data_IF_777763732558
#
_entry.id   IF_777763732558
#
_cell.length_a   1.000
_cell.length_b   1.000
_cell.length_c   1.000
_cell.angle_alpha   90.00
_cell.angle_beta   90.00
_cell.angle_gamma   90.00
#
_symmetry.space_group_name_H-M   'P 1'
#
loop_
_entity.id
_entity.type
_entity.pdbx_description
1 polymer ?
#
# COMPACT_ATOMS: atom_id res chain seq x y z
N UNK A 1 -6.60 12.88 -16.09
CA UNK A 1 -8.39 12.52 -16.34
C UNK A 1 -8.77 12.81 -14.90
N UNK A 2 -8.74 12.88 -14.00
CA UNK A 2 -9.13 13.51 -12.81
C UNK A 2 -8.85 15.21 -12.82
N UNK A 3 -8.50 15.65 -13.45
CA UNK A 3 -9.01 17.68 -14.04
C UNK A 3 -10.10 17.18 -14.85
N UNK A 4 -10.88 16.19 -15.40
CA UNK A 4 -12.53 16.34 -15.89
C UNK A 4 -13.01 15.91 -15.25
N UNK A 5 -13.01 15.07 -13.86
CA UNK A 5 -14.05 15.06 -12.93
C UNK A 5 -14.02 16.34 -12.22
N UNK A 6 -15.38 16.54 -12.07
CA UNK A 6 -16.05 17.76 -11.01
C UNK A 6 -15.23 18.34 -9.90
N UNK A 7 -14.80 18.99 -9.50
CA UNK A 7 -13.75 18.90 -8.48
C UNK A 7 -14.55 18.94 -7.07
N UNK A 8 -15.76 18.69 -6.90
CA UNK A 8 -16.62 18.49 -5.79
C UNK A 8 -16.18 16.98 -5.41
N UNK A 9 -16.20 16.24 -6.53
CA UNK A 9 -15.92 14.93 -6.66
C UNK A 9 -14.41 14.43 -6.04
N UNK A 10 -13.71 14.91 -7.44
CA UNK A 10 -12.37 14.67 -7.44
C UNK A 10 -11.25 15.56 -5.74
N UNK A 11 -11.97 16.01 -5.38
CA UNK A 11 -11.30 16.94 -4.01
C UNK A 11 -12.67 17.41 -2.95
N UNK A 12 -13.47 16.22 -2.80
CA UNK A 12 -14.33 15.67 -1.89
C UNK A 12 -14.14 15.61 -0.36
N UNK A 13 -14.62 16.04 0.75
CA UNK A 13 -13.81 15.79 2.21
C UNK A 13 -15.01 14.97 2.72
N UNK A 14 -15.69 14.37 2.06
CA UNK A 14 -16.61 13.05 2.15
C UNK A 14 -16.67 11.95 0.79
N UNK A 15 -16.93 11.02 2.19
CA UNK A 15 -17.73 9.08 0.98
C UNK A 15 -18.80 10.26 0.12
N UNK A 16 -18.12 9.49 -1.15
CA UNK A 16 -19.21 9.68 -2.45
C UNK A 16 -20.49 9.08 -2.60
N UNK A 17 -21.22 9.96 -2.91
CA UNK A 17 -22.68 8.75 -3.08
C UNK A 17 -22.15 7.37 -4.23
N UNK A 18 -23.00 7.08 -4.33
CA UNK A 18 -22.88 5.90 -6.25
C UNK A 18 -22.92 6.88 -6.96
N UNK A 19 -23.52 7.72 -7.60
CA UNK A 19 -23.61 8.64 -8.62
C UNK A 19 -22.01 9.16 -9.08
N UNK A 20 -22.09 10.13 -7.85
CA UNK A 20 -20.65 10.23 -7.51
C UNK A 20 -19.33 9.46 -8.14
N UNK A 21 -19.84 8.05 -7.64
CA UNK A 21 -17.92 7.02 -7.48
C UNK A 21 -18.47 6.64 -9.28
N UNK A 22 -19.53 6.78 -9.27
CA UNK A 22 -19.57 6.45 -10.92
C UNK A 22 -18.96 6.77 -12.26
N UNK A 23 -19.26 8.48 -11.72
CA UNK A 23 -18.54 9.94 -12.36
C UNK A 23 -17.39 9.44 -12.12
N UNK A 24 -16.72 9.24 -10.73
CA UNK A 24 -15.57 9.42 -10.59
C UNK A 24 -14.47 8.06 -11.35
N UNK A 25 -15.28 6.82 -11.66
CA UNK A 25 -14.56 6.01 -12.08
C UNK A 25 -14.49 6.14 -14.03
N UNK A 26 -15.13 7.03 -14.53
CA UNK A 26 -14.68 7.69 -15.83
C UNK A 26 -12.97 8.42 -15.62
N UNK A 27 -12.65 8.76 -14.79
CA UNK A 27 -10.94 9.26 -14.58
C UNK A 27 -9.92 8.85 -16.37
N UNK A 28 -10.65 7.35 -15.94
CA UNK A 28 -9.38 6.70 -16.83
C UNK A 28 -9.39 7.07 -18.25
N UNK A 29 -10.75 6.92 -18.84
CA UNK A 29 -11.36 6.99 -19.64
C UNK A 29 -10.50 8.65 -20.63
N UNK A 30 -11.14 9.84 -19.66
CA UNK A 30 -10.80 10.67 -19.87
C UNK A 30 -9.20 10.90 -19.74
N UNK A 31 -8.42 10.24 -19.24
CA UNK A 31 -7.16 9.99 -18.85
C UNK A 31 -6.47 9.61 -20.37
N UNK A 32 -6.85 8.40 -21.00
CA UNK A 32 -6.46 8.17 -22.16
C UNK A 32 -7.48 9.30 -23.00
N UNK A 33 -8.32 9.80 -23.61
CA UNK A 33 -8.64 10.91 -24.50
C UNK A 33 -7.66 11.84 -24.37
N UNK A 34 -6.89 12.22 -23.45
CA UNK A 34 -6.06 13.34 -23.01
C UNK A 34 -4.58 12.89 -24.12
N UNK A 35 -4.45 11.26 -23.33
CA UNK A 35 -2.85 11.15 -23.29
C UNK A 35 -2.75 10.50 -25.40
N UNK A 36 -3.47 9.61 -25.89
CA UNK A 36 -4.56 9.77 -26.94
C UNK A 36 -3.43 10.81 -28.10
N UNK A 37 -3.74 12.03 -27.74
CA UNK A 37 -3.56 13.07 -28.61
C UNK A 37 -2.13 13.68 -28.28
N UNK A 38 -1.17 13.34 -27.52
CA UNK A 38 0.03 13.76 -26.87
C UNK A 38 1.35 13.22 -27.74
N UNK A 39 1.99 13.89 -28.89
CA UNK A 39 2.75 13.54 -29.36
C UNK A 39 4.59 13.79 -28.41
N UNK A 40 4.89 12.02 -29.02
CA UNK A 40 6.35 11.80 -28.27
C UNK A 40 6.41 10.71 -27.08
N UNK A 41 4.70 10.62 -26.47
CA UNK A 41 4.88 9.51 -25.58
C UNK A 41 4.78 7.87 -26.08
N UNK A 42 5.08 7.19 -25.45
CA UNK A 42 4.80 5.77 -25.64
C UNK A 42 3.67 5.07 -25.86
N UNK A 43 3.13 5.05 -26.67
CA UNK A 43 1.74 3.98 -26.65
C UNK A 43 1.54 3.33 -25.82
N UNK A 44 2.31 3.12 -25.25
CA UNK A 44 1.66 1.78 -23.77
C UNK A 44 1.33 2.89 -22.77
N UNK A 45 1.66 3.57 -22.51
CA UNK A 45 1.48 5.00 -21.12
C UNK A 45 -0.53 5.28 -21.21
N UNK A 46 -1.13 5.54 -22.68
CA UNK A 46 -2.52 5.83 -22.22
C UNK A 46 -2.80 4.71 -21.84
N UNK A 47 -2.74 3.52 -22.39
CA UNK A 47 -3.45 1.85 -22.37
C UNK A 47 -3.09 1.42 -20.34
N UNK A 48 -1.81 2.12 -19.78
CA UNK A 48 -1.61 1.71 -18.62
C UNK A 48 -2.49 2.56 -17.67
N UNK A 49 -2.70 3.95 -18.19
CA UNK A 49 -3.32 4.86 -17.09
C UNK A 49 -5.11 4.54 -17.36
N UNK A 50 -5.38 4.30 -18.56
CA UNK A 50 -7.07 3.43 -18.75
C UNK A 50 -7.03 2.36 -17.81
N UNK A 51 -5.83 1.36 -17.68
CA UNK A 51 -6.84 0.00 -17.43
C UNK A 51 -6.25 0.29 -15.89
N UNK A 52 -5.20 1.10 -15.41
CA UNK A 52 -4.71 1.15 -13.85
C UNK A 52 -5.88 0.72 -12.76
N UNK A 53 -7.13 0.86 -13.26
CA UNK A 53 -8.07 0.63 -11.90
C UNK A 53 -8.89 -0.38 -12.41
N UNK A 54 -8.30 -1.66 -13.34
CA UNK A 54 -8.84 -2.80 -14.03
C UNK A 54 -8.61 -3.89 -12.60
N UNK A 55 -9.59 -4.96 -12.00
CA UNK A 55 -8.79 -5.35 -11.30
C UNK A 55 -8.74 -7.12 -12.00
N UNK A 56 -7.73 -8.09 -11.76
CA UNK A 56 -7.66 -9.37 -12.06
C UNK A 56 -9.06 -10.20 -11.75
N UNK A 57 -9.44 -10.03 -10.69
CA UNK A 57 -11.07 -10.86 -10.70
C UNK A 57 -11.84 -10.16 -11.36
N UNK A 58 -12.00 -8.67 -12.34
CA UNK A 58 -12.61 -8.54 -13.48
C UNK A 58 -14.04 -7.85 -12.52
N UNK A 59 -13.58 -7.33 -11.42
CA UNK A 59 -14.65 -6.33 -10.84
C UNK A 59 -14.49 -4.70 -10.81
N UNK A 60 -12.56 -4.80 -11.44
CA UNK A 60 -12.26 -3.71 -11.64
C UNK A 60 -12.87 -2.63 -12.42
N UNK A 61 -12.63 -1.39 -12.72
CA UNK A 61 -13.14 -0.21 -13.97
C UNK A 61 -12.12 0.30 -14.88
N UNK A 62 -12.42 0.56 -16.20
CA UNK A 62 -13.58 1.10 -16.65
C UNK A 62 -14.04 0.06 -17.41
N UNK A 63 -13.57 -1.09 -18.04
CA UNK A 63 -14.03 -1.87 -18.88
C UNK A 63 -14.54 -3.83 -17.73
N UNK A 64 -13.75 -3.52 -16.76
CA UNK A 64 -13.91 -4.93 -15.69
C UNK A 64 -13.41 -6.48 -16.75
N UNK A 65 -11.87 -5.92 -17.28
CA UNK A 65 -10.96 -6.92 -17.97
C UNK A 65 -10.43 -7.95 -16.55
N UNK A 66 -10.50 -9.01 -16.81
CA UNK A 66 -9.62 -9.86 -16.33
C UNK A 66 -8.21 -9.79 -16.32
N UNK A 67 -7.82 -10.95 -15.59
CA UNK A 67 -6.15 -10.89 -15.29
C UNK A 67 -5.12 -10.56 -16.73
N UNK A 68 -6.08 -11.78 -17.57
CA UNK A 68 -5.19 -12.14 -18.86
C UNK A 68 -5.49 -10.60 -19.71
N UNK A 69 -5.51 -10.04 -19.78
CA UNK A 69 -6.30 -8.97 -20.41
C UNK A 69 -6.16 -7.38 -20.43
N UNK A 70 -5.86 -7.53 -18.77
CA UNK A 70 -4.88 -6.37 -18.04
C UNK A 70 -3.04 -5.93 -18.24
N UNK A 71 -2.79 -5.01 -19.17
CA UNK A 71 -1.32 -4.82 -19.33
C UNK A 71 -0.78 -5.10 -17.87
N UNK A 72 0.68 -5.68 -17.87
CA UNK A 72 1.51 -6.08 -16.77
C UNK A 72 1.62 -4.54 -16.27
N UNK A 73 2.29 -3.64 -17.07
CA UNK A 73 2.70 -2.45 -16.35
C UNK A 73 1.33 -1.92 -15.69
N UNK A 74 0.34 -1.95 -15.84
CA UNK A 74 -0.92 -1.49 -15.32
C UNK A 74 -1.36 -2.13 -14.24
N UNK A 75 -1.10 -3.93 -14.04
CA UNK A 75 -1.61 -4.26 -12.78
C UNK A 75 -0.42 -4.25 -12.03
N UNK A 76 1.16 -3.54 -12.15
CA UNK A 76 2.29 -2.68 -11.08
C UNK A 76 1.59 -1.81 -10.59
N UNK A 77 1.17 -0.80 -11.33
CA UNK A 77 1.40 0.67 -11.25
C UNK A 77 -0.22 0.69 -10.34
N UNK A 78 -0.99 -0.25 -10.23
CA UNK A 78 -2.31 -0.86 -9.28
C UNK A 78 -1.80 -0.71 -8.19
N UNK A 79 -0.91 -1.82 -8.06
CA UNK A 79 -0.32 -2.70 -7.03
C UNK A 79 0.41 -1.11 -5.87
N UNK A 80 1.36 -0.47 -6.63
CA UNK A 80 2.14 0.74 -6.81
C UNK A 80 0.82 2.25 -5.82
N UNK A 81 0.19 2.17 -6.81
CA UNK A 81 -0.99 3.80 -6.48
C UNK A 81 -1.77 2.76 -5.29
N UNK A 82 -2.53 1.35 -4.95
CA UNK A 82 -2.91 0.96 -3.76
C UNK A 82 -2.20 1.59 -2.94
N UNK A 83 -0.90 0.86 -2.47
CA UNK A 83 0.06 0.99 -1.55
C UNK A 83 0.26 2.75 -1.05
N UNK A 84 0.34 3.49 -2.19
CA UNK A 84 0.42 5.00 -1.85
C UNK A 84 -0.83 5.48 -1.28
N UNK A 85 -1.64 5.35 -2.15
CA UNK A 85 -3.09 5.53 -1.57
C UNK A 85 -3.29 5.21 -0.30
N UNK A 86 -2.85 3.96 0.28
CA UNK A 86 -3.39 3.60 1.67
C UNK A 86 -2.91 4.87 2.74
N UNK A 87 -1.61 4.68 2.53
CA UNK A 87 -0.42 4.89 3.59
C UNK A 87 -0.37 6.96 3.15
N UNK A 88 -0.65 7.19 2.23
CA UNK A 88 -1.16 8.73 2.17
C UNK A 88 -2.29 9.40 2.99
N UNK A 89 -2.39 10.51 3.71
CA UNK A 89 -3.62 11.04 4.58
C UNK A 89 -4.62 11.81 3.22
N UNK A 90 -5.26 11.86 3.42
CA UNK A 90 -6.47 12.36 2.63
C UNK A 90 -7.11 12.71 3.32
N UNK A 91 -8.24 13.74 2.65
CA UNK A 91 -9.30 14.30 3.64
C UNK A 91 -10.63 13.85 4.19
N UNK A 92 -10.80 12.93 3.31
CA UNK A 92 -11.80 11.78 3.90
C UNK A 92 -10.97 10.83 5.26
N UNK A 93 -9.76 10.13 4.98
CA UNK A 93 -9.11 9.50 6.05
C UNK A 93 -7.85 10.09 6.24
N UNK A 94 -7.72 9.40 7.46
CA UNK A 94 -5.91 9.12 7.82
C UNK A 94 -4.93 8.30 6.87
N UNK A 95 -4.00 8.33 7.03
CA UNK A 95 -3.13 7.44 6.63
C UNK A 95 -2.73 5.89 7.36
N UNK A 96 -3.31 4.82 6.71
CA UNK A 96 -2.87 3.98 7.56
C UNK A 96 -0.72 3.52 7.41
N UNK A 97 -1.01 3.25 9.01
CA UNK A 97 0.96 2.28 9.18
C UNK A 97 0.96 1.85 7.68
N UNK A 98 2.10 2.06 7.58
CA UNK A 98 2.93 1.03 6.18
C UNK A 98 2.79 -0.34 6.77
N UNK A 99 2.91 -1.45 7.44
CA UNK A 99 2.47 -2.38 7.44
C UNK A 99 1.17 -3.29 7.65
N UNK A 100 -0.26 -1.98 8.22
CA UNK A 100 -1.36 -2.11 7.83
C UNK A 100 -2.02 -2.08 6.74
N UNK A 101 -1.28 -1.18 5.71
CA UNK A 101 -1.25 -0.66 4.27
C UNK A 101 -0.62 -2.27 3.68
N UNK A 102 -0.20 -3.41 4.22
CA UNK A 102 0.69 -4.45 3.44
C UNK A 102 0.29 -5.38 3.97
N UNK A 103 -0.61 -5.94 4.93
CA UNK A 103 -1.87 -6.76 5.67
C UNK A 103 -2.73 -6.78 4.68
N UNK A 104 -3.36 -5.68 4.36
CA UNK A 104 -4.71 -5.31 3.61
C UNK A 104 -4.63 -5.16 2.05
N UNK A 105 -3.19 -5.01 1.36
CA UNK A 105 -2.71 -5.32 0.11
C UNK A 105 -2.64 -6.75 -0.20
N UNK A 106 -2.60 -7.74 0.89
CA UNK A 106 -2.15 -9.28 0.97
C UNK A 106 -3.72 -9.52 0.92
N UNK A 107 -4.70 -9.18 1.66
CA UNK A 107 -6.00 -9.59 2.03
C UNK A 107 -6.81 -9.77 0.60
N UNK A 108 -6.44 -8.19 -0.28
CA UNK A 108 -6.98 -7.83 -1.22
C UNK A 108 -6.02 -8.99 -2.53
N UNK A 109 -4.75 -9.10 -2.96
CA UNK A 109 -4.37 -10.73 -3.33
C UNK A 109 -4.95 -11.93 -3.23
N UNK A 110 -5.41 -12.29 -1.82
CA UNK A 110 -5.94 -13.54 -1.85
C UNK A 110 -7.93 -13.42 -2.50
N UNK A 111 -8.06 -12.10 -2.54
CA UNK A 111 -9.70 -12.20 -3.13
C UNK A 111 -9.40 -11.79 -4.97
N UNK A 112 -7.98 -11.87 -5.31
CA UNK A 112 -8.04 -11.73 -6.46
C UNK A 112 -7.87 -10.19 -6.71
N UNK A 113 -8.55 -9.44 -6.15
CA UNK A 113 -8.30 -7.59 -6.60
C UNK A 113 -7.12 -7.19 -7.26
N UNK A 114 -5.98 -7.68 -6.64
CA UNK A 114 -4.75 -7.49 -6.71
C UNK A 114 -3.91 -8.68 -7.41
N UNK A 115 -2.94 -8.33 -8.45
CA UNK A 115 -2.18 -9.04 -8.60
C UNK A 115 -0.98 -9.66 -8.01
N UNK A 116 -1.10 -11.05 -7.40
CA UNK A 116 -0.02 -11.35 -6.99
C UNK A 116 1.55 -11.22 -7.56
N UNK A 117 1.86 -11.60 -8.92
CA UNK A 117 3.06 -11.29 -8.79
C UNK A 117 3.62 -9.64 -8.61
N UNK A 118 2.95 -8.41 -8.65
CA UNK A 118 3.42 -7.69 -8.63
C UNK A 118 3.00 -7.38 -6.94
N UNK A 119 2.25 -7.60 -6.18
CA UNK A 119 2.11 -7.61 -4.81
C UNK A 119 3.88 -8.60 -4.02
N UNK A 120 3.85 -9.79 -4.92
CA UNK A 120 5.54 -10.15 -4.42
C UNK A 120 6.10 -9.27 -4.80
N UNK A 121 6.49 -8.47 -5.50
CA UNK A 121 7.44 -7.98 -5.82
C UNK A 121 7.10 -6.48 -5.20
N UNK A 122 6.76 -6.13 -4.73
CA UNK A 122 6.03 -4.73 -3.53
C UNK A 122 6.70 -5.44 -2.42
N UNK A 123 6.31 -6.56 -1.51
CA UNK A 123 6.48 -7.56 -0.71
C UNK A 123 8.61 -7.31 -0.89
N UNK A 124 8.83 -7.81 -1.72
CA UNK A 124 10.56 -7.89 -1.73
C UNK A 124 10.96 -6.68 -1.52
N UNK A 125 10.60 -5.36 -2.06
CA UNK A 125 10.59 -4.31 -2.19
C UNK A 125 10.60 -3.39 -1.02
N UNK A 126 9.64 -3.66 -0.13
CA UNK A 126 9.49 -3.01 0.56
C UNK A 126 9.62 -3.51 2.14
N UNK A 127 9.41 -4.88 2.36
CA UNK A 127 9.02 -5.71 3.56
C UNK A 127 7.51 -5.84 3.93
N UNK A 128 7.40 -6.57 4.80
CA UNK A 128 6.01 -7.16 5.75
C UNK A 128 6.05 -5.98 6.60
N UNK A 129 7.17 -5.61 7.27
CA UNK A 129 7.32 -4.24 8.10
C UNK A 129 8.86 -3.50 7.51
N UNK A 130 7.88 -2.56 6.83
CA UNK A 130 8.82 -1.55 6.25
C UNK A 130 9.67 -0.74 7.09
N UNK A 131 10.83 -0.20 6.75
CA UNK A 131 11.92 0.62 7.28
C UNK A 131 10.86 1.81 8.11
N UNK A 132 11.29 1.81 9.59
CA UNK A 132 10.65 2.78 10.37
C UNK A 132 9.72 1.94 11.03
N UNK A 133 9.01 1.01 10.64
CA UNK A 133 8.33 0.62 11.90
C UNK A 133 8.49 0.38 13.48
N UNK A 134 7.89 0.37 13.89
CA UNK A 134 8.01 -0.12 15.34
C UNK A 134 7.42 -1.17 15.75
N UNK A 135 8.09 -1.68 16.46
CA UNK A 135 7.36 -3.29 16.47
C UNK A 135 7.87 -3.91 17.78
N UNK A 136 7.23 -4.71 18.77
CA UNK A 136 7.35 -5.61 19.77
C UNK A 136 7.90 -7.04 19.36
N UNK A 137 8.86 -7.27 20.04
CA UNK A 137 9.63 -8.73 19.49
C UNK A 137 8.96 -9.68 21.12
N UNK A 138 8.93 -10.78 20.64
CA UNK A 138 8.56 -11.97 21.75
C UNK A 138 9.25 -12.19 22.88
N UNK A 139 10.20 -11.24 22.88
CA UNK A 139 10.59 -11.38 24.70
C UNK A 139 10.09 -10.29 25.15
N UNK A 140 8.93 -9.17 23.97
CA UNK A 140 8.71 -8.47 25.08
C UNK A 140 9.43 -6.53 24.66
N UNK A 141 10.69 -7.00 24.10
CA UNK A 141 11.44 -5.07 23.75
C UNK A 141 10.56 -4.72 22.65
N UNK A 142 10.67 -3.25 22.87
CA UNK A 142 10.55 -2.83 21.39
C UNK A 142 11.68 -2.39 20.37
N UNK A 143 11.54 -2.54 19.18
CA UNK A 143 12.32 -2.13 17.89
C UNK A 143 11.77 -1.58 16.82
N UNK A 144 13.07 -0.97 16.22
CA UNK A 144 12.60 0.33 14.74
C UNK A 144 13.16 -0.91 13.96
N UNK A 145 12.56 -0.88 12.85
CA UNK A 145 12.82 -1.76 11.57
C UNK A 145 14.04 -0.50 11.09
N UNK A 146 15.24 -0.94 10.97
CA UNK A 146 15.98 -0.13 10.38
C UNK A 146 16.56 -0.96 8.83
N UNK A 147 16.53 -1.95 8.59
CA UNK A 147 16.76 -2.51 7.29
C UNK A 147 16.32 -4.18 7.00
N UNK A 148 15.74 -4.00 5.63
CA UNK A 148 15.00 -5.03 5.29
C UNK A 148 16.00 -6.49 4.81
N UNK A 149 15.90 -7.84 4.96
CA UNK A 149 16.21 -8.62 5.22
C UNK A 149 16.01 -9.56 3.15
N UNK A 150 16.57 -9.58 2.04
CA UNK A 150 16.32 -9.76 1.24
C UNK A 150 15.41 -10.78 0.78
N UNK A 151 15.39 -11.94 1.29
CA UNK A 151 14.42 -12.82 1.36
C UNK A 151 13.59 -13.59 1.97
N UNK A 152 13.78 -12.39 3.48
CA UNK A 152 13.03 -12.68 5.04
C UNK A 152 11.96 -11.41 5.23
N UNK A 153 10.88 -11.58 4.28
CA UNK A 153 10.27 -10.77 4.34
C UNK A 153 9.73 -10.43 5.85
N UNK A 154 9.76 -11.12 6.68
CA UNK A 154 9.11 -11.16 8.26
C UNK A 154 10.05 -11.00 8.81
N UNK A 155 11.35 -10.83 9.16
CA UNK A 155 12.35 -10.88 9.76
C UNK A 155 13.51 -9.82 9.43
N UNK A 156 13.36 -8.98 9.26
CA UNK A 156 13.82 -7.81 9.08
C UNK A 156 15.06 -7.23 10.13
N UNK A 157 16.07 -6.39 10.01
CA UNK A 157 16.61 -6.35 10.85
C UNK A 157 16.45 -5.17 11.57
N UNK A 158 15.98 -4.96 12.58
CA UNK A 158 15.79 -4.14 13.84
C UNK A 158 16.98 -3.38 14.84
N UNK A 159 16.60 -2.68 15.42
CA UNK A 159 17.25 -1.41 16.48
C UNK A 159 16.27 -1.51 17.40
N UNK A 160 16.87 -1.67 18.47
CA UNK A 160 15.88 -1.74 19.60
C UNK A 160 16.02 -0.68 20.30
N UNK A 161 14.95 -0.36 20.59
CA UNK A 161 14.65 1.10 21.13
C UNK A 161 14.42 1.30 23.11
N UNK A 162 13.73 -0.65 23.34
CA UNK A 162 13.58 -0.17 24.37
C UNK A 162 13.76 -1.84 25.16
N UNK A 163 14.08 -2.57 26.13
CA UNK A 163 14.40 -3.68 27.06
C UNK A 163 12.72 -4.02 27.26
N UNK A 164 12.98 -5.39 27.31
CA UNK A 164 11.52 -5.98 27.67
C UNK A 164 11.39 -5.90 29.79
N UNK A 165 11.97 -4.99 30.15
CA UNK A 165 12.12 -4.17 31.45
C UNK A 165 11.88 -2.76 30.99
N UNK A 166 11.43 -2.06 29.99
CA UNK A 166 11.40 -0.86 29.74
C UNK A 166 11.96 0.07 29.88
N UNK A 167 13.58 -0.32 29.67
CA UNK A 167 14.18 1.00 29.89
C UNK A 167 15.03 1.08 28.17
N UNK A 168 15.25 2.01 28.71
CA UNK A 168 15.27 2.79 26.90
C UNK A 168 17.20 2.36 26.58
N UNK A 169 17.13 1.86 25.16
CA UNK A 169 18.39 1.79 25.12
C UNK A 169 19.09 2.46 24.24
N UNK A 170 20.23 2.56 23.96
CA UNK A 170 21.49 4.01 23.22
C UNK A 170 21.05 3.27 22.00
N UNK A 171 20.54 4.44 21.17
CA UNK A 171 20.76 4.22 19.57
C UNK A 171 22.29 3.87 19.38
N UNK A 172 23.19 4.37 19.75
CA UNK A 172 24.78 4.34 19.50
C UNK A 172 25.15 3.21 20.16
N UNK A 173 24.69 2.09 20.31
CA UNK A 173 25.14 1.12 20.85
C UNK A 173 24.98 0.00 19.80
N UNK A 174 26.20 -0.82 19.51
CA UNK A 174 26.28 -1.86 18.48
C UNK A 174 25.01 -2.82 18.41
N UNK A 175 25.35 -3.78 19.70
CA UNK A 175 24.81 -4.63 20.27
C UNK A 175 23.10 -4.28 20.21
N UNK A 176 22.58 -3.22 20.00
CA UNK A 176 21.03 -2.70 19.73
C UNK A 176 20.52 -2.96 18.51
N UNK A 177 21.32 -3.46 17.87
CA UNK A 177 20.97 -3.93 16.22
C UNK A 177 21.01 -5.51 16.41
N UNK A 178 20.07 -6.06 15.78
CA UNK A 178 19.62 -7.22 15.79
C UNK A 178 18.59 -7.71 14.41
N UNK A 179 19.46 -8.80 13.26
CA UNK A 179 19.07 -9.02 12.62
C UNK A 179 18.38 -10.44 13.03
N UNK A 180 16.88 -9.97 12.57
CA UNK A 180 15.57 -11.03 13.15
C UNK A 180 15.80 -12.73 12.06
N UNK A 181 16.80 -12.51 10.79
CA UNK A 181 16.59 -14.00 10.47
C UNK A 181 17.82 -15.21 11.57
N UNK A 182 18.54 -14.45 12.00
CA UNK A 182 19.52 -15.42 12.38
C UNK A 182 19.24 -15.44 14.11
N UNK A 183 18.72 -14.37 14.77
CA UNK A 183 18.30 -14.16 16.39
C UNK A 183 16.71 -15.57 16.23
N UNK A 184 16.93 -15.89 17.63
CA UNK A 184 15.85 -16.60 18.13
C UNK A 184 14.62 -15.50 18.20
N UNK A 185 14.59 -14.33 18.01
CA UNK A 185 13.36 -13.17 18.13
C UNK A 185 12.72 -13.08 17.14
N UNK A 186 11.41 -13.25 17.31
CA UNK A 186 10.66 -12.74 15.82
C UNK A 186 9.45 -11.79 16.34
N UNK A 187 9.02 -10.84 15.18
CA UNK A 187 8.04 -9.80 15.67
C UNK A 187 6.65 -10.75 16.15
N UNK A 188 6.25 -10.04 17.51
CA UNK A 188 5.09 -10.53 17.70
C UNK A 188 4.19 -9.23 17.05
N UNK A 189 4.24 -7.74 17.25
CA UNK A 189 3.32 -7.20 17.03
C UNK A 189 3.85 -5.65 16.55
N UNK A 190 3.23 -5.62 15.68
CA UNK A 190 3.21 -3.89 15.18
C UNK A 190 2.86 -2.78 15.57
N UNK A 191 3.31 -1.46 15.88
CA UNK A 191 3.42 -1.17 16.86
C UNK A 191 2.55 0.40 15.98
N UNK A 192 1.67 1.42 16.79
CA UNK A 192 1.41 2.28 15.65
C UNK A 192 2.47 3.16 15.45
N UNK A 193 2.79 3.99 14.36
CA UNK A 193 3.97 4.77 14.27
C UNK A 193 3.34 6.22 14.70
N UNK A 194 4.18 6.77 15.26
CA UNK A 194 3.67 8.27 15.88
C UNK A 194 3.23 9.30 14.93
N UNK A 195 2.09 9.43 15.14
CA UNK A 195 1.92 10.68 14.16
C UNK A 195 0.95 9.81 13.05
N UNK A 196 0.72 8.63 13.13
CA UNK A 196 0.12 8.07 12.31
C UNK A 196 -1.47 7.21 13.16
N UNK A 197 -2.50 7.38 12.80
CA UNK A 197 -3.79 6.71 13.32
C UNK A 197 -3.75 5.24 12.74
N UNK A 198 -4.19 4.48 14.17
CA UNK A 198 -4.75 3.12 14.26
C UNK A 198 -5.91 3.43 13.60
N UNK A 199 -6.20 2.68 12.45
CA UNK A 199 -7.55 2.57 11.61
C UNK A 199 -8.04 1.14 11.60
N UNK A 200 -9.31 1.04 12.01
CA UNK A 200 -9.93 -0.04 12.43
C UNK A 200 -9.90 -0.85 10.63
N UNK A 201 -9.45 -1.58 10.35
CA UNK A 201 -9.52 -2.55 8.67
C UNK A 201 -10.81 -2.82 8.68
N UNK A 202 -11.81 -3.35 9.70
CA UNK A 202 -13.30 -3.83 9.97
C UNK A 202 -14.07 -2.90 9.31
N UNK A 203 -13.70 -1.07 9.49
CA UNK A 203 -14.25 -0.66 9.16
C UNK A 203 -14.61 -0.39 7.38
N UNK A 204 -15.75 -0.33 7.03
CA UNK A 204 -16.57 -0.53 5.39
C UNK A 204 -15.83 0.96 4.33
N UNK A 205 -15.24 1.75 5.66
CA UNK A 205 -14.39 2.60 4.74
C UNK A 205 -13.61 2.28 3.86
N UNK A 206 -12.79 1.13 3.61
CA UNK A 206 -12.01 0.52 2.26
C UNK A 206 -12.46 0.09 1.08
N UNK A 207 -13.91 -0.43 1.71
CA UNK A 207 -14.77 -1.38 0.69
C UNK A 207 -14.96 -0.22 -0.30
N UNK A 208 -14.08 -1.09 -1.94
CA UNK A 208 -14.43 -0.08 -3.15
C UNK A 208 -13.88 0.60 -3.63
N UNK A 209 -13.02 1.63 -3.26
CA UNK A 209 -12.53 2.80 -3.22
C UNK A 209 -10.51 3.48 -3.30
N UNK A 210 -10.41 1.87 -3.24
CA UNK A 210 -9.19 1.34 -3.95
C UNK A 210 -8.74 1.86 -5.65
#
# INVERSE_FOLDING_TARGET
GMVRVQEKIGRGRRQLSRMEWMEMQKHPIFSLEMLENVAGIPSVVPVVCYQVHEQPNGLGYPRQRSHKMIHLFARILNVAHSYVSLTSSREDRPALMPYAAMEYLLRLTNDKTIDQGPMRALLNLLSLFPIGSIVILTDGSAARVIRRNKDFYTSPIVQLIQTSDGKNVDPLDPDSIIDLNVSDLEIDQALPTPGKDEIDLSSDLFDGQI
#
